data_IF_700942451441
#
_entry.id   IF_700942451441
#
_cell.length_a   1.000
_cell.length_b   1.000
_cell.length_c   1.000
_cell.angle_alpha   90.00
_cell.angle_beta   90.00
_cell.angle_gamma   90.00
#
_symmetry.space_group_name_H-M   'P 1'
#
loop_
_entity.id
_entity.type
_entity.pdbx_description
1 polymer ?
#
# COMPACT_ATOMS: atom_id res chain seq x y z
N UNK A 1 -12.39 22.81 -39.68
CA UNK A 1 -11.15 23.11 -38.88
C UNK A 1 -11.68 23.59 -37.45
N UNK A 2 -11.80 22.49 -36.02
CA UNK A 2 -12.23 22.66 -34.67
C UNK A 2 -11.24 23.46 -34.40
N UNK A 3 -11.52 24.94 -33.54
CA UNK A 3 -10.48 25.45 -33.02
C UNK A 3 -10.44 24.76 -31.29
N UNK A 4 -9.51 24.31 -31.58
CA UNK A 4 -8.69 23.85 -29.73
C UNK A 4 -8.49 24.80 -29.47
N UNK A 5 -9.69 25.03 -28.23
CA UNK A 5 -9.36 26.27 -27.47
C UNK A 5 -8.36 25.73 -26.15
N UNK A 6 -7.11 26.34 -26.45
CA UNK A 6 -5.97 26.40 -25.60
C UNK A 6 -6.54 27.02 -24.57
N UNK A 7 -7.10 26.62 -23.17
CA UNK A 7 -6.69 27.37 -21.92
C UNK A 7 -5.35 27.88 -21.85
N UNK A 8 -5.00 28.99 -21.56
CA UNK A 8 -3.59 29.37 -21.09
C UNK A 8 -3.45 29.23 -19.88
N UNK A 9 -2.62 28.03 -19.73
CA UNK A 9 -2.19 28.06 -18.19
C UNK A 9 -1.40 28.99 -17.56
N UNK A 10 -1.27 29.55 -16.76
CA UNK A 10 -0.91 30.58 -16.13
C UNK A 10 0.34 29.93 -15.75
N UNK A 11 1.40 29.97 -16.24
CA UNK A 11 3.04 29.10 -15.72
C UNK A 11 3.06 29.48 -14.18
N UNK A 12 3.23 31.00 -14.49
CA UNK A 12 4.26 31.89 -13.35
C UNK A 12 3.06 31.19 -12.26
N UNK A 13 1.45 31.31 -12.13
CA UNK A 13 0.94 30.90 -10.72
C UNK A 13 1.18 29.71 -10.26
N UNK A 14 1.75 28.51 -11.42
CA UNK A 14 1.71 27.68 -10.92
C UNK A 14 3.26 27.37 -9.63
N UNK A 15 3.90 27.94 -10.54
CA UNK A 15 5.57 28.17 -10.25
C UNK A 15 5.67 28.63 -9.01
N UNK A 16 4.99 29.91 -8.69
CA UNK A 16 4.57 30.64 -7.88
C UNK A 16 3.86 30.07 -6.59
N UNK A 17 3.22 29.06 -6.81
CA UNK A 17 2.39 28.68 -5.61
C UNK A 17 3.11 27.51 -4.25
N UNK A 18 4.31 27.48 -5.20
CA UNK A 18 5.44 26.45 -4.05
C UNK A 18 5.10 25.17 -3.52
N UNK A 19 5.51 24.43 -2.84
CA UNK A 19 5.22 23.56 -2.64
C UNK A 19 3.94 23.38 -1.59
N UNK A 20 3.11 22.26 -1.55
CA UNK A 20 2.00 22.14 -0.62
C UNK A 20 2.83 21.99 0.52
N UNK A 21 2.19 23.11 1.28
CA UNK A 21 2.56 23.02 2.80
C UNK A 21 1.35 22.24 3.88
N UNK A 22 2.10 21.07 3.91
CA UNK A 22 0.81 20.29 5.14
C UNK A 22 1.10 21.80 6.18
N UNK A 23 -0.52 21.52 6.35
CA UNK A 23 -0.82 22.00 7.86
C UNK A 23 -0.31 21.59 8.92
N UNK A 24 0.73 21.51 10.25
CA UNK A 24 0.79 20.99 11.25
C UNK A 24 -0.24 19.89 12.04
N UNK A 25 -1.41 20.98 11.65
CA UNK A 25 -2.74 19.78 12.48
C UNK A 25 -3.22 18.46 11.17
N UNK A 26 -2.89 18.55 10.08
CA UNK A 26 -2.68 17.28 9.08
C UNK A 26 -1.84 16.41 9.74
N UNK A 27 -0.31 16.72 9.39
CA UNK A 27 0.53 15.49 10.01
C UNK A 27 0.19 15.28 11.17
N UNK A 28 0.17 15.94 12.90
CA UNK A 28 -0.21 15.64 13.62
C UNK A 28 -1.49 13.89 13.93
N UNK A 29 -2.80 14.32 13.04
CA UNK A 29 -3.90 13.83 12.75
C UNK A 29 -3.19 12.35 12.20
N UNK A 30 -2.43 12.51 11.25
CA UNK A 30 -1.63 11.39 10.51
C UNK A 30 -0.91 10.59 11.82
N UNK A 31 -0.15 11.08 11.94
CA UNK A 31 0.53 10.30 13.18
C UNK A 31 -0.41 10.04 14.51
N UNK A 32 -1.28 10.54 14.89
CA UNK A 32 -2.30 10.12 15.83
C UNK A 32 -3.13 9.03 14.96
N UNK A 33 -3.23 8.84 13.84
CA UNK A 33 -3.83 7.53 13.54
C UNK A 33 -3.08 6.14 13.45
N UNK A 34 -1.62 6.59 12.92
CA UNK A 34 -0.25 5.41 13.11
C UNK A 34 -0.72 5.03 14.46
N UNK A 35 -0.34 5.78 15.48
CA UNK A 35 -0.38 5.66 16.91
C UNK A 35 -1.34 4.63 17.46
N UNK A 36 -2.86 5.35 16.86
CA UNK A 36 -4.03 4.04 17.06
C UNK A 36 -4.05 2.84 16.55
N UNK A 37 -3.32 2.48 15.29
CA UNK A 37 -3.32 1.72 14.75
C UNK A 37 -2.40 0.33 15.18
N UNK A 38 -1.04 1.24 15.87
CA UNK A 38 -0.20 -0.08 16.25
C UNK A 38 -0.42 0.02 17.48
N UNK A 39 -1.31 0.51 18.53
CA UNK A 39 -2.16 0.38 20.10
C UNK A 39 -2.97 -0.60 19.81
N UNK A 40 -4.06 -0.55 18.54
CA UNK A 40 -5.03 -1.61 18.65
C UNK A 40 -4.47 -2.65 18.16
N UNK A 41 -3.57 -2.97 17.40
CA UNK A 41 -2.13 -4.11 16.64
C UNK A 41 -1.82 -4.58 18.23
N UNK A 42 -1.17 -4.14 18.68
CA UNK A 42 -0.70 -4.70 20.39
C UNK A 42 -1.70 -5.42 21.21
N UNK A 43 -2.40 -4.27 21.64
CA UNK A 43 -3.84 -4.63 22.33
C UNK A 43 -4.11 -6.30 21.59
N UNK A 44 -4.42 -6.37 20.35
CA UNK A 44 -5.28 -7.33 19.64
C UNK A 44 -4.24 -8.93 20.21
N UNK A 45 -3.01 -8.51 19.69
CA UNK A 45 -1.95 -9.74 20.20
C UNK A 45 -1.41 -9.57 21.64
N UNK A 46 -1.80 -8.79 22.60
CA UNK A 46 -1.73 -9.36 23.98
C UNK A 46 -3.09 -9.90 24.75
N UNK A 47 -4.18 -9.04 24.20
CA UNK A 47 -5.57 -9.39 24.95
C UNK A 47 -6.34 -9.98 24.47
N UNK A 48 -6.34 -9.87 23.14
CA UNK A 48 -7.02 -10.61 22.06
C UNK A 48 -6.36 -11.95 21.61
N UNK A 49 -7.43 -12.50 20.27
CA UNK A 49 -7.03 -13.80 19.51
C UNK A 49 -5.49 -13.81 18.93
N UNK A 50 -4.38 -13.99 18.91
CA UNK A 50 -3.34 -13.66 18.00
C UNK A 50 -3.59 -14.24 16.67
N UNK A 51 -4.52 -15.27 16.27
CA UNK A 51 -4.27 -15.90 14.93
C UNK A 51 -5.60 -14.69 14.20
N UNK A 52 -6.69 -13.78 14.54
CA UNK A 52 -7.59 -13.27 13.97
C UNK A 52 -6.66 -12.02 14.28
N UNK A 53 -6.15 -11.50 14.79
CA UNK A 53 -5.36 -10.32 14.57
C UNK A 53 -4.81 -9.94 13.52
N UNK A 54 -3.42 -11.15 13.81
CA UNK A 54 -2.71 -11.58 12.35
C UNK A 54 -3.19 -11.32 11.16
N UNK A 55 -4.46 -11.99 11.01
CA UNK A 55 -5.52 -12.05 10.14
C UNK A 55 -5.93 -10.92 9.00
N UNK A 56 -6.16 -10.58 10.53
CA UNK A 56 -6.76 -8.71 10.46
C UNK A 56 -5.39 -8.11 9.47
N UNK A 57 -4.52 -7.96 10.08
CA UNK A 57 -3.33 -7.32 9.51
C UNK A 57 -2.96 -7.86 8.25
N UNK A 58 -2.83 -8.81 7.80
CA UNK A 58 -2.36 -9.72 6.33
C UNK A 58 -3.72 -9.45 5.26
N UNK A 59 -4.63 -9.37 5.31
CA UNK A 59 -6.19 -8.99 4.49
C UNK A 59 -5.49 -7.23 4.03
N UNK A 60 -5.47 -6.44 5.70
CA UNK A 60 -5.48 -4.96 5.37
C UNK A 60 -3.97 -5.04 4.74
N UNK A 61 -2.71 -5.44 5.26
CA UNK A 61 -1.62 -5.16 4.15
C UNK A 61 -1.72 -5.41 2.52
N UNK A 62 -2.46 -7.05 2.94
CA UNK A 62 -2.47 -7.45 0.74
C UNK A 62 -3.70 -6.52 0.11
N UNK A 63 -4.50 -6.09 1.04
CA UNK A 63 -5.30 -5.10 0.22
C UNK A 63 -4.88 -3.25 -0.57
N UNK A 64 -4.05 -2.73 0.48
CA UNK A 64 -3.33 -1.67 0.82
C UNK A 64 -2.28 -1.77 -0.79
N UNK A 65 -1.60 -3.21 -0.44
CA UNK A 65 -0.39 -3.61 -1.61
C UNK A 65 -1.30 -3.68 -2.74
N UNK A 66 -2.08 -4.37 -3.13
CA UNK A 66 -2.95 -4.88 -3.90
C UNK A 66 -3.22 -3.12 -5.12
N UNK A 67 -3.93 -2.21 -4.21
CA UNK A 67 -4.14 -0.62 -4.33
C UNK A 67 -2.66 0.09 -4.72
N UNK A 68 -2.02 0.20 -4.71
CA UNK A 68 -0.52 0.38 -4.65
C UNK A 68 -0.19 0.09 -6.09
N UNK A 69 -0.16 -1.54 -6.32
CA UNK A 69 0.02 -2.23 -7.54
C UNK A 69 -0.78 -1.86 -9.10
N UNK A 70 -2.04 -1.68 -8.44
CA UNK A 70 -3.44 -0.93 -9.23
C UNK A 70 -2.63 0.20 -9.83
N UNK A 71 -2.33 1.26 -8.83
CA UNK A 71 -2.22 2.51 -9.56
C UNK A 71 -0.44 2.38 -10.23
N UNK A 72 0.45 1.49 -10.00
CA UNK A 72 1.54 1.20 -10.71
C UNK A 72 1.16 0.88 -12.26
N UNK A 73 0.39 -0.42 -12.14
CA UNK A 73 0.13 -1.07 -13.52
C UNK A 73 -1.08 0.20 -14.35
N UNK A 74 -1.66 1.33 -13.35
CA UNK A 74 -2.69 2.16 -14.09
C UNK A 74 -1.84 3.19 -15.08
N UNK A 75 -0.08 3.27 -14.34
CA UNK A 75 0.36 4.51 -14.86
C UNK A 75 1.05 3.99 -16.26
N UNK A 76 1.19 2.48 -16.24
CA UNK A 76 2.00 1.97 -17.32
C UNK A 76 1.73 1.99 -18.57
N UNK A 77 0.27 1.30 -18.06
CA UNK A 77 -0.58 1.05 -19.11
C UNK A 77 -1.15 2.92 -19.81
N UNK A 78 -0.84 3.61 -18.96
CA UNK A 78 -1.25 4.94 -19.52
C UNK A 78 -0.35 5.33 -20.75
N UNK A 79 0.76 5.17 -20.28
CA UNK A 79 2.09 5.67 -20.63
C UNK A 79 2.19 4.71 -22.42
N UNK A 80 2.02 3.63 -22.09
CA UNK A 80 2.07 2.46 -23.19
C UNK A 80 1.13 3.08 -24.24
N UNK A 81 0.04 3.23 -24.40
CA UNK A 81 -1.39 3.55 -24.64
C UNK A 81 -1.03 5.31 -25.04
N UNK A 82 0.25 6.02 -25.26
CA UNK A 82 0.33 7.39 -25.26
C UNK A 82 -0.76 8.25 -24.75
N UNK A 83 -1.35 8.26 -23.75
CA UNK A 83 -2.71 8.34 -22.96
C UNK A 83 -2.59 10.17 -23.08
N UNK A 84 -2.99 11.37 -23.84
CA UNK A 84 -2.35 12.40 -23.77
C UNK A 84 -3.81 13.17 -22.48
N UNK A 85 -5.23 12.62 -22.34
CA UNK A 85 -5.65 12.98 -21.61
C UNK A 85 -5.73 12.01 -20.14
N UNK A 86 -4.85 11.55 -20.13
CA UNK A 86 -4.64 10.48 -19.16
C UNK A 86 -3.81 11.45 -17.82
N UNK A 87 -3.15 12.37 -17.79
CA UNK A 87 -1.96 13.13 -17.40
C UNK A 87 -2.44 13.33 -15.71
N UNK A 88 -3.64 14.06 -15.55
CA UNK A 88 -4.05 13.99 -14.14
C UNK A 88 -4.08 12.68 -13.34
N UNK A 89 -5.04 11.56 -14.23
CA UNK A 89 -4.91 10.41 -13.48
C UNK A 89 -3.58 9.80 -13.14
N UNK A 90 -2.74 9.75 -14.52
CA UNK A 90 -1.27 8.78 -14.06
C UNK A 90 -0.60 9.54 -12.95
N UNK A 91 -0.88 11.07 -12.38
CA UNK A 91 -0.20 11.68 -11.47
C UNK A 91 -0.44 10.83 -9.85
N UNK A 92 -1.84 10.96 -10.08
CA UNK A 92 -2.42 10.29 -8.68
C UNK A 92 -1.98 8.96 -8.89
N UNK A 93 -1.81 8.15 -9.81
CA UNK A 93 -1.69 6.44 -10.05
C UNK A 93 -0.41 6.75 -9.44
N UNK A 94 0.87 7.22 -9.71
CA UNK A 94 2.25 7.45 -9.33
C UNK A 94 2.31 7.33 -8.04
N UNK A 95 1.71 8.38 -7.52
CA UNK A 95 1.05 8.70 -5.88
C UNK A 95 1.19 7.50 -4.95
N UNK A 96 0.78 6.55 -5.78
CA UNK A 96 0.48 4.91 -4.59
C UNK A 96 1.78 4.34 -4.93
N UNK A 97 2.82 4.67 -5.71
CA UNK A 97 3.87 4.03 -6.03
C UNK A 97 5.08 4.06 -4.37
N UNK A 98 4.76 6.08 -3.72
CA UNK A 98 5.18 6.38 -2.60
C UNK A 98 4.79 5.14 -1.13
N UNK A 99 3.14 4.44 -1.29
CA UNK A 99 3.11 3.00 -0.35
C UNK A 99 4.16 1.66 -0.46
N UNK A 100 4.72 1.78 -2.05
CA UNK A 100 5.42 0.47 -2.05
C UNK A 100 6.42 0.14 -1.10
N UNK A 101 7.15 0.77 -0.30
CA UNK A 101 8.02 0.73 0.69
C UNK A 101 7.42 0.30 1.91
N UNK A 102 6.33 1.31 2.36
CA UNK A 102 5.63 0.56 3.36
C UNK A 102 5.02 -0.74 3.40
N UNK A 103 4.52 -0.88 2.03
CA UNK A 103 3.88 -2.37 1.89
C UNK A 103 5.22 -3.41 2.02
N UNK A 104 6.25 -3.42 1.61
CA UNK A 104 7.37 -3.96 1.81
C UNK A 104 7.60 -4.31 3.04
N UNK A 105 7.29 -3.21 3.87
CA UNK A 105 7.83 -3.57 5.24
C UNK A 105 6.57 -4.18 5.76
N UNK A 106 5.18 -3.90 5.98
CA UNK A 106 4.02 -5.05 5.77
C UNK A 106 4.36 -6.26 5.85
N UNK A 107 4.78 -6.62 4.51
CA UNK A 107 4.57 -7.25 4.40
C UNK A 107 6.17 -8.31 4.73
N UNK A 108 7.00 -7.89 5.28
CA UNK A 108 8.19 -8.59 6.29
C UNK A 108 7.63 -8.65 7.21
N UNK A 109 6.90 -7.97 8.19
CA UNK A 109 6.18 -8.25 8.98
C UNK A 109 5.40 -9.31 9.29
N UNK A 110 4.85 -10.06 8.18
CA UNK A 110 3.76 -11.15 8.74
C UNK A 110 4.55 -12.00 8.48
N UNK A 111 5.81 -12.16 8.02
CA UNK A 111 7.01 -13.01 8.59
C UNK A 111 6.62 -13.57 10.14
N UNK A 112 6.93 -12.38 11.10
CA UNK A 112 6.47 -12.79 12.39
C UNK A 112 5.28 -13.57 12.85
N UNK A 113 4.13 -13.21 12.07
CA UNK A 113 3.30 -14.07 12.15
C UNK A 113 2.66 -15.38 11.35
N UNK A 114 3.56 -16.15 10.88
CA UNK A 114 3.69 -16.97 9.47
C UNK A 114 2.92 -17.95 10.48
N UNK A 115 3.54 -18.09 11.54
CA UNK A 115 2.80 -19.36 12.51
C UNK A 115 1.06 -19.43 12.70
N UNK A 116 0.64 -18.06 12.63
CA UNK A 116 -0.79 -17.95 12.75
C UNK A 116 -1.53 -17.64 11.84
N UNK A 117 -0.75 -17.53 10.57
CA UNK A 117 -1.38 -17.17 8.73
C UNK A 117 -1.33 -18.33 8.13
N UNK A 118 -0.70 -19.63 8.91
CA UNK A 118 -0.50 -20.83 7.83
C UNK A 118 -0.67 -21.71 8.83
N UNK A 119 -1.71 -22.15 8.66
CA UNK A 119 -2.64 -23.38 9.92
C UNK A 119 -1.10 -24.91 9.02
N UNK A 120 -0.86 -24.88 8.24
CA UNK A 120 -0.05 -25.97 7.57
C UNK A 120 1.39 -25.76 8.26
N UNK A 121 1.70 -24.57 8.61
CA UNK A 121 2.91 -25.08 9.70
C UNK A 121 2.81 -25.37 10.77
N UNK A 122 1.61 -25.33 11.50
CA UNK A 122 1.78 -25.98 12.78
C UNK A 122 1.18 -27.38 12.87
N UNK A 123 0.51 -27.83 11.39
CA UNK A 123 -0.04 -28.98 11.46
C UNK A 123 0.34 -29.47 9.73
N UNK A 124 1.49 -30.31 9.80
CA UNK A 124 2.25 -30.63 8.38
C UNK A 124 1.52 -31.96 7.51
N UNK A 125 0.82 -31.95 6.20
CA UNK A 125 -0.04 -32.55 5.80
C UNK A 125 0.88 -34.02 5.33
N UNK A 126 0.75 -35.15 5.91
CA UNK A 126 1.66 -36.09 5.41
C UNK A 126 1.70 -36.26 4.17
N UNK A 127 3.10 -36.46 3.55
CA UNK A 127 3.46 -36.41 1.92
C UNK A 127 3.81 -35.13 1.32
N UNK A 128 3.40 -33.68 2.34
CA UNK A 128 3.74 -32.89 1.59
C UNK A 128 4.74 -31.59 2.34
N UNK A 129 5.54 -32.56 3.13
CA UNK A 129 6.18 -31.92 4.07
C UNK A 129 7.46 -30.76 3.19
N UNK A 130 8.00 -31.50 1.98
CA UNK A 130 8.74 -30.57 1.38
C UNK A 130 8.36 -29.15 0.94
N UNK A 131 7.35 -28.71 0.92
CA UNK A 131 6.14 -27.37 0.10
C UNK A 131 6.28 -26.90 1.34
N UNK A 132 5.80 -27.68 2.56
CA UNK A 132 5.45 -27.07 3.86
C UNK A 132 6.74 -26.40 4.77
N UNK A 133 7.99 -26.44 4.20
CA UNK A 133 9.12 -25.84 5.14
C UNK A 133 8.98 -23.96 4.83
N UNK A 134 9.22 -22.89 5.98
CA UNK A 134 9.04 -21.32 6.19
C UNK A 134 9.46 -20.94 4.80
N UNK A 135 11.09 -21.84 4.45
CA UNK A 135 11.22 -21.32 3.98
C UNK A 135 11.09 -20.89 2.27
N UNK A 136 9.83 -21.91 1.88
CA UNK A 136 9.31 -21.78 1.02
C UNK A 136 8.28 -20.65 0.05
N UNK A 137 7.68 -20.02 1.28
CA UNK A 137 6.56 -19.54 1.47
C UNK A 137 7.31 -17.77 1.56
N UNK A 138 8.62 -17.79 1.74
CA UNK A 138 8.77 -16.56 1.69
C UNK A 138 10.33 -16.39 0.38
N UNK A 139 10.61 -17.46 -0.60
CA UNK A 139 11.33 -17.37 -1.65
C UNK A 139 10.69 -17.45 -2.60
#
# INVERSE_FOLDING_TARGET
MSHVHTVPVNIEKVVDAGPISIKLKTYLNMWALVFVGIFTFSYGLLFGDAGTTWGAFFVNAVYFQGLALGGVMTSVIMQIVRAQWGAPIRRIAEANVAYLPVAFVAFLTTYFGREYLFYWGRNPMPGREFWMQPGFVYV
#
